data_IF_980822683045
#
_entry.id   IF_980822683045
#
_cell.length_a   1.000
_cell.length_b   1.000
_cell.length_c   1.000
_cell.angle_alpha   90.00
_cell.angle_beta   90.00
_cell.angle_gamma   90.00
#
_symmetry.space_group_name_H-M   'P 1'
#
loop_
_entity.id
_entity.type
_entity.pdbx_description
1 polymer ?
#
# COMPACT_ATOMS: atom_id res chain seq x y z
N UNK A 1 23.48 8.33 3.46
CA UNK A 1 21.95 9.18 3.39
C UNK A 1 21.33 9.03 2.14
N UNK A 2 19.77 8.47 2.28
CA UNK A 2 18.83 8.46 1.54
C UNK A 2 18.38 9.88 1.31
N UNK A 3 18.66 10.39 0.16
CA UNK A 3 18.27 11.72 -0.06
C UNK A 3 16.59 10.82 -0.64
N UNK A 4 15.55 12.38 0.65
CA UNK A 4 14.48 12.43 0.21
C UNK A 4 13.74 12.85 -1.19
N UNK A 5 13.46 11.47 -1.81
CA UNK A 5 12.73 11.60 -2.85
C UNK A 5 11.57 13.06 -3.08
N UNK A 6 12.22 13.95 -3.92
CA UNK A 6 11.35 14.95 -4.27
C UNK A 6 9.85 14.65 -5.17
N UNK A 7 8.44 14.47 -4.71
CA UNK A 7 7.61 13.83 -5.62
C UNK A 7 7.35 15.19 -6.38
N UNK A 8 6.76 15.12 -7.41
CA UNK A 8 5.78 15.75 -8.06
C UNK A 8 4.32 16.47 -7.22
N UNK A 9 4.33 17.78 -8.01
CA UNK A 9 3.04 18.05 -7.45
C UNK A 9 1.63 17.02 -7.64
N UNK A 10 1.90 15.86 -8.60
CA UNK A 10 0.58 14.94 -8.55
C UNK A 10 0.97 14.14 -7.37
N UNK A 11 1.84 13.72 -7.48
CA UNK A 11 2.66 12.92 -6.39
C UNK A 11 2.12 13.24 -5.27
N UNK A 12 1.97 14.23 -4.48
CA UNK A 12 2.23 14.84 -3.75
C UNK A 12 0.76 15.25 -3.04
N UNK A 13 0.08 15.46 -4.29
CA UNK A 13 -1.66 14.96 -3.99
C UNK A 13 -2.09 14.07 -3.43
N UNK A 14 -1.87 13.12 -4.23
CA UNK A 14 -2.48 12.08 -4.55
C UNK A 14 -1.98 10.93 -3.13
N UNK A 15 -0.64 11.53 -2.46
CA UNK A 15 -0.46 11.27 -1.28
C UNK A 15 -0.84 11.52 0.08
N UNK A 16 -0.95 12.95 -0.04
CA UNK A 16 -1.67 13.68 0.68
C UNK A 16 -3.36 13.01 1.03
N UNK A 17 -4.07 12.79 0.10
CA UNK A 17 -5.35 12.24 0.14
C UNK A 17 -4.90 10.93 0.55
N UNK A 18 -3.96 9.70 0.30
CA UNK A 18 -4.81 8.69 1.01
C UNK A 18 -3.93 8.55 2.37
N UNK A 19 -2.90 9.27 2.48
CA UNK A 19 -2.57 9.36 4.38
C UNK A 19 -3.80 10.42 4.73
N UNK A 20 -4.11 11.14 4.47
CA UNK A 20 -5.70 11.64 5.24
C UNK A 20 -7.02 10.33 5.53
N UNK A 21 -6.85 9.09 4.44
CA UNK A 21 -8.26 8.48 4.89
C UNK A 21 -7.62 7.73 5.65
N UNK A 22 -8.94 7.49 6.50
CA UNK A 22 -8.69 6.70 7.95
C UNK A 22 -8.80 4.90 7.32
N UNK A 23 -9.20 4.77 6.21
CA UNK A 23 -8.86 3.44 5.91
C UNK A 23 -8.34 3.37 4.37
N UNK A 24 -8.42 2.64 3.82
CA UNK A 24 -8.10 1.93 2.18
C UNK A 24 -8.60 2.49 1.16
N UNK A 25 -8.60 3.77 0.20
CA UNK A 25 -8.88 4.39 -0.44
C UNK A 25 -9.20 3.43 -1.79
N UNK A 26 -10.43 3.27 -2.58
CA UNK A 26 -10.58 2.62 -4.14
C UNK A 26 -9.93 3.77 -5.15
N UNK A 27 -9.65 3.12 -5.83
CA UNK A 27 -8.98 4.55 -7.18
C UNK A 27 -9.96 5.31 -7.62
N UNK A 28 -11.16 5.16 -7.88
CA UNK A 28 -12.23 5.67 -8.38
C UNK A 28 -12.38 7.06 -7.23
N UNK A 29 -11.89 6.66 -5.48
CA UNK A 29 -12.33 7.63 -4.66
C UNK A 29 -11.45 8.52 -5.21
N UNK A 30 -10.06 7.97 -4.83
CA UNK A 30 -9.06 8.89 -5.45
C UNK A 30 -8.99 9.87 -6.63
N UNK A 31 -9.05 9.72 -7.31
CA UNK A 31 -9.45 10.10 -8.76
C UNK A 31 -10.60 11.36 -8.74
N UNK A 32 -11.77 11.10 -8.06
CA UNK A 32 -12.75 12.26 -7.57
C UNK A 32 -12.27 12.93 -6.66
N UNK A 33 -11.35 12.79 -5.53
CA UNK A 33 -11.07 13.74 -4.45
C UNK A 33 -9.63 14.83 -5.52
N UNK A 34 -9.12 14.05 -6.26
CA UNK A 34 -8.02 14.98 -7.13
C UNK A 34 -8.72 16.08 -8.43
N UNK A 35 -9.90 15.48 -8.94
CA UNK A 35 -10.53 16.32 -9.76
C UNK A 35 -10.93 17.74 -9.09
N UNK A 36 -11.06 17.47 -7.47
CA UNK A 36 -11.45 18.53 -6.89
C UNK A 36 -10.13 19.61 -6.64
N UNK A 37 -9.47 19.01 -6.87
CA UNK A 37 -7.40 19.92 -6.85
C UNK A 37 -7.36 20.16 -8.61
N UNK A 38 -8.03 20.05 -9.39
CA UNK A 38 -7.96 20.48 -10.24
C UNK A 38 -7.13 19.18 -11.63
N UNK A 39 -6.63 18.08 -11.25
CA UNK A 39 -6.14 17.03 -11.89
C UNK A 39 -7.66 16.44 -12.51
N UNK A 40 -7.45 16.49 -13.57
CA UNK A 40 -9.00 15.89 -14.58
C UNK A 40 -8.31 14.42 -15.19
N UNK A 41 -7.29 14.62 -15.31
CA UNK A 41 -6.59 13.41 -16.14
C UNK A 41 -6.25 12.11 -15.77
N UNK A 42 -7.14 10.80 -15.59
CA UNK A 42 -7.43 9.88 -14.74
C UNK A 42 -5.67 9.30 -15.51
N UNK A 43 -5.07 9.50 -16.24
CA UNK A 43 -3.54 8.83 -16.60
C UNK A 43 -2.76 9.19 -15.90
N UNK A 44 -3.21 10.41 -15.49
CA UNK A 44 -1.22 11.24 -14.73
C UNK A 44 -1.99 10.72 -13.19
N UNK A 45 -2.94 10.45 -12.59
CA UNK A 45 -3.28 9.75 -10.93
C UNK A 45 -2.66 8.38 -11.24
N UNK A 46 -3.08 7.75 -12.38
CA UNK A 46 -2.23 6.08 -12.14
C UNK A 46 -1.06 5.69 -12.62
N UNK A 47 -0.30 7.19 -12.97
CA UNK A 47 1.20 7.24 -13.12
C UNK A 47 1.76 7.75 -11.62
N UNK A 48 1.03 8.55 -10.84
CA UNK A 48 1.05 9.31 -9.79
C UNK A 48 1.47 7.76 -8.46
N UNK A 49 0.35 6.51 -8.70
CA UNK A 49 -0.34 5.63 -7.78
C UNK A 49 1.12 4.86 -8.23
N UNK A 50 1.02 4.69 -9.18
CA UNK A 50 2.39 3.44 -9.37
C UNK A 50 3.71 3.94 -9.56
N UNK A 51 4.23 5.28 -8.88
CA UNK A 51 5.36 5.90 -8.49
C UNK A 51 5.33 5.75 -7.06
N UNK A 52 4.46 6.19 -6.02
CA UNK A 52 4.18 5.88 -5.08
C UNK A 52 4.04 4.70 -4.87
N UNK A 53 4.03 3.45 -5.01
CA UNK A 53 4.08 2.23 -4.68
C UNK A 53 5.20 2.02 -4.78
N UNK A 54 6.24 2.28 -6.00
CA UNK A 54 7.86 1.52 -6.64
C UNK A 54 8.77 2.16 -5.44
N UNK A 55 8.42 3.31 -4.89
CA UNK A 55 8.90 4.39 -3.63
C UNK A 55 9.15 3.69 -2.63
N UNK A 56 7.87 3.06 -2.06
CA UNK A 56 7.09 2.34 -0.83
C UNK A 56 6.42 3.37 0.07
N UNK A 57 6.03 4.24 -0.68
CA UNK A 57 5.19 5.32 -0.11
C UNK A 57 3.62 4.96 -0.13
N UNK A 58 3.18 4.42 -0.89
CA UNK A 58 1.62 3.81 -0.33
C UNK A 58 2.01 2.34 -1.01
N UNK A 59 0.59 1.69 -0.45
CA UNK A 59 0.80 0.13 -0.80
C UNK A 59 -0.52 0.04 -1.53
N UNK A 60 -0.63 -0.97 -2.21
CA UNK A 60 -2.29 -1.76 -3.17
C UNK A 60 -2.94 -2.77 -2.37
N UNK A 61 -3.65 -2.40 -2.14
CA UNK A 61 -4.32 -3.62 -1.40
C UNK A 61 -5.12 -4.50 -2.56
N UNK A 62 -4.31 -5.56 -3.28
CA UNK A 62 -5.06 -6.27 -4.52
C UNK A 62 -6.12 -6.54 -4.80
N UNK A 63 -6.66 -6.92 -3.56
CA UNK A 63 -8.58 -7.77 -3.37
C UNK A 63 -9.28 -6.96 -3.43
N UNK A 64 -8.84 -5.49 -2.83
CA UNK A 64 -9.75 -4.63 -2.68
C UNK A 64 -9.86 -3.31 -3.97
N UNK A 65 -8.76 -3.97 -4.80
CA UNK A 65 -8.46 -2.88 -6.07
C UNK A 65 -7.95 -1.01 -5.02
N UNK A 66 -7.79 -0.90 -4.24
CA UNK A 66 -7.50 0.19 -3.10
C UNK A 66 -6.28 0.26 -2.57
N UNK A 67 -5.64 2.11 -2.44
CA UNK A 67 -4.86 2.18 -1.35
C UNK A 67 -4.36 2.48 -0.34
N UNK A 68 -3.15 2.26 0.23
CA UNK A 68 -3.05 2.65 1.74
C UNK A 68 -1.65 3.44 2.00
N UNK A 69 -1.71 4.13 2.81
CA UNK A 69 -0.25 4.91 3.00
C UNK A 69 0.67 4.09 3.92
N UNK A 70 1.82 4.11 3.80
CA UNK A 70 3.09 2.71 4.41
C UNK A 70 3.09 3.77 5.88
N UNK A 71 2.66 2.85 6.64
CA UNK A 71 2.56 2.82 8.13
C UNK A 71 4.12 2.66 8.60
N UNK A 72 4.97 1.88 7.93
CA UNK A 72 5.53 1.20 8.71
C UNK A 72 7.34 1.83 8.30
N UNK A 73 8.26 2.63 8.90
CA UNK A 73 9.69 3.16 8.43
C UNK A 73 10.35 2.15 7.81
N UNK A 74 9.97 0.76 7.49
CA UNK A 74 10.26 0.02 7.04
C UNK A 74 10.15 -0.27 5.23
N UNK A 75 9.21 0.27 4.68
CA UNK A 75 9.03 0.51 3.68
C UNK A 75 9.48 0.79 2.40
N UNK A 76 10.25 1.73 2.67
CA UNK A 76 11.13 2.01 1.52
C UNK A 76 12.01 0.78 1.22
N UNK A 77 12.26 -0.23 2.70
CA UNK A 77 13.51 -0.45 2.59
C UNK A 77 12.79 -2.20 2.15
N UNK A 78 11.79 -2.52 2.51
CA UNK A 78 11.48 -3.84 2.64
C UNK A 78 10.59 -4.31 0.87
N UNK A 79 11.23 -5.23 0.30
CA UNK A 79 10.64 -5.53 -0.67
C UNK A 79 9.43 -6.70 -0.19
N UNK A 80 8.80 -6.97 1.00
CA UNK A 80 7.86 -8.10 1.45
C UNK A 80 7.00 -7.09 2.19
N UNK A 81 5.72 -7.12 1.41
CA UNK A 81 4.60 -6.32 2.53
C UNK A 81 3.32 -7.43 2.37
N UNK A 82 3.35 -7.54 4.01
CA UNK A 82 2.02 -7.97 4.23
C UNK A 82 0.55 -7.29 5.09
N UNK A 83 -0.33 -7.83 4.45
CA UNK A 83 -1.33 -7.15 5.18
C UNK A 83 -2.41 -7.96 6.05
N UNK A 84 -3.39 -7.71 7.08
CA UNK A 84 -4.42 -8.10 7.56
C UNK A 84 -5.49 -7.16 7.62
N UNK A 85 -6.30 -7.88 6.70
CA UNK A 85 -7.67 -7.39 6.38
C UNK A 85 -8.85 -8.05 7.12
N UNK A 86 -9.55 -7.25 7.79
CA UNK A 86 -10.82 -7.84 8.15
C UNK A 86 -12.23 -7.58 7.43
N UNK A 87 -12.66 -8.96 7.40
CA UNK A 87 -13.72 -8.86 6.44
C UNK A 87 -15.14 -8.44 7.30
N UNK A 88 -15.07 -8.13 8.20
CA UNK A 88 -16.44 -7.59 9.04
C UNK A 88 -16.63 -5.99 8.46
N UNK A 89 -15.17 -5.16 9.50
CA UNK A 89 -14.99 -3.52 9.04
C UNK A 89 -14.17 -3.46 7.99
N UNK A 90 -13.87 -3.89 7.19
CA UNK A 90 -12.90 -3.92 6.30
C UNK A 90 -11.40 -3.18 6.13
N UNK A 91 -11.34 -2.74 7.79
CA UNK A 91 -9.88 -2.26 7.91
C UNK A 91 -8.90 -3.38 7.85
N UNK A 92 -7.76 -2.21 7.18
CA UNK A 92 -6.52 -2.94 6.95
C UNK A 92 -5.20 -2.25 7.71
N UNK A 93 -4.62 -3.18 8.05
CA UNK A 93 -3.55 -3.55 8.54
C UNK A 93 -2.29 -3.83 8.49
N UNK A 94 -1.03 -2.93 8.10
CA UNK A 94 0.31 -3.77 8.11
C UNK A 94 0.77 -4.83 8.73
N UNK A 95 1.57 -5.33 8.58
CA UNK A 95 1.75 -6.87 9.51
C UNK A 95 3.55 -6.22 9.66
N UNK A 96 3.92 -5.83 10.17
CA UNK A 96 4.94 -6.14 11.07
C UNK A 96 5.80 -7.17 11.67
N UNK A 97 5.94 -8.34 11.10
CA UNK A 97 6.32 -9.56 11.75
C UNK A 97 7.87 -9.57 11.53
N UNK A 98 8.84 -9.54 12.09
CA UNK A 98 10.09 -9.66 11.53
C UNK A 98 10.58 -11.32 11.08
N UNK A 99 10.04 -12.16 12.02
CA UNK A 99 10.30 -14.09 11.24
C UNK A 99 9.64 -13.70 10.16
N UNK A 100 8.15 -13.20 9.41
CA UNK A 100 7.61 -12.90 8.44
C UNK A 100 8.55 -12.38 7.35
N UNK A 101 8.71 -11.38 7.35
CA UNK A 101 9.82 -10.33 6.52
C UNK A 101 10.80 -11.29 6.37
N UNK A 102 11.49 -11.78 7.51
CA UNK A 102 12.86 -12.08 7.35
C UNK A 102 12.57 -13.15 6.12
N UNK A 103 11.96 -14.62 6.64
CA UNK A 103 11.77 -15.42 5.59
C UNK A 103 11.32 -15.46 4.09
N UNK A 104 10.60 -14.12 3.87
CA UNK A 104 9.97 -13.89 2.53
C UNK A 104 11.11 -13.10 2.09
N UNK A 105 12.16 -12.57 2.52
CA UNK A 105 13.58 -12.14 2.09
C UNK A 105 14.39 -12.99 1.10
N UNK A 106 14.28 -14.14 2.24
CA UNK A 106 15.15 -15.31 1.83
C UNK A 106 14.22 -16.46 1.40
N UNK A 107 12.66 -15.67 0.58
CA UNK A 107 12.48 -17.30 0.28
C UNK A 107 12.83 -17.35 -1.55
N UNK A 108 12.56 -18.33 -1.77
CA UNK A 108 13.36 -19.16 -3.27
C UNK A 108 12.37 -20.69 -3.23
N UNK A 109 11.98 -20.62 -4.63
CA UNK A 109 11.65 -21.70 -5.13
C UNK A 109 12.20 -22.93 -5.74
N UNK A 110 11.88 -23.90 -6.10
CA UNK A 110 12.32 -25.13 -6.28
C UNK A 110 13.06 -24.45 -7.93
N UNK A 111 12.30 -23.87 -8.75
CA UNK A 111 11.82 -23.60 -9.54
C UNK A 111 13.41 -22.63 -10.56
N UNK A 112 14.03 -21.90 -9.52
CA UNK A 112 14.77 -20.67 -9.43
C UNK A 112 14.64 -19.51 -10.33
N UNK A 113 12.89 -19.28 -9.89
CA UNK A 113 12.63 -17.83 -9.54
C UNK A 113 13.00 -16.84 -8.73
N UNK A 114 13.39 -15.80 -9.54
CA UNK A 114 13.86 -14.50 -8.32
C UNK A 114 12.57 -13.90 -8.47
N UNK A 115 11.87 -13.68 -6.90
CA UNK A 115 11.22 -12.46 -6.69
C UNK A 115 11.79 -11.06 -6.43
N UNK A 116 11.35 -10.06 -7.07
CA UNK A 116 11.64 -8.73 -6.40
C UNK A 116 10.91 -8.12 -5.53
N UNK A 117 9.65 -8.67 -5.24
CA UNK A 117 8.65 -8.03 -4.24
C UNK A 117 8.07 -9.43 -3.58
N UNK A 118 7.38 -9.03 -2.69
CA UNK A 118 6.11 -9.98 -1.82
C UNK A 118 5.04 -8.97 -1.70
N UNK A 119 3.86 -9.57 -1.80
CA UNK A 119 2.75 -8.76 -1.18
C UNK A 119 2.06 -9.98 -0.97
N UNK A 120 1.13 -9.98 0.55
CA UNK A 120 0.40 -10.95 1.33
C UNK A 120 -0.47 -10.55 1.56
N UNK A 121 -1.72 -10.73 1.59
CA UNK A 121 -3.29 -10.38 2.40
C UNK A 121 -3.60 -11.95 3.12
N UNK A 122 -3.96 -11.09 4.75
CA UNK A 122 -4.26 -12.34 5.19
C UNK A 122 -5.90 -11.92 5.51
N UNK A 123 -6.87 -12.45 5.39
CA UNK A 123 -8.52 -12.54 5.48
C UNK A 123 -8.86 -13.02 7.22
N UNK A 124 -9.39 -12.04 7.76
CA UNK A 124 -9.74 -12.69 8.84
C UNK A 124 -10.97 -11.89 9.62
N UNK A 125 -11.01 -11.90 10.76
CA UNK A 125 -12.02 -10.95 11.67
C UNK A 125 -10.96 -10.07 13.08
N UNK A 126 -11.09 -9.25 12.86
CA UNK A 126 -10.32 -8.26 13.77
C UNK A 126 -10.77 -8.04 15.08
N UNK A 127 -9.92 -7.74 15.80
CA UNK A 127 -10.09 -7.97 17.88
C UNK A 127 -11.65 -7.29 17.97
N UNK A 128 -12.07 -6.09 17.39
CA UNK A 128 -12.73 -5.00 17.63
C UNK A 128 -14.64 -5.99 16.84
N UNK A 129 -14.20 -6.88 15.83
CA UNK A 129 -15.32 -7.45 15.25
C UNK A 129 -15.53 -8.86 15.89
N UNK A 130 -14.74 -9.72 16.46
CA UNK A 130 -15.00 -11.02 16.73
C UNK A 130 -15.67 -10.87 18.25
N UNK A 131 -16.53 -11.28 17.93
CA UNK A 131 -17.95 -11.64 19.15
C UNK A 131 -17.47 -13.06 19.74
N UNK A 132 -16.67 -12.98 20.77
CA UNK A 132 -16.89 -14.31 21.50
C UNK A 132 -18.28 -14.78 22.26
#
# INVERSE_FOLDING_TARGET
>A
MTQAQILSRNQQIVLDIIEKAKGPLKAYSILFNVQKKGINAPQQIYRALDKLIEIGKIHKIESKNAFVACRSSDCEISKATAFSICESCEMVDEISDVKLTKYLSSFSDKKGTKYKRFNLEFFGICKKCKKD
#
